data_IF_871585523782
#
_entry.id   IF_871585523782
#
_cell.length_a   1.000
_cell.length_b   1.000
_cell.length_c   1.000
_cell.angle_alpha   90.00
_cell.angle_beta   90.00
_cell.angle_gamma   90.00
#
_symmetry.space_group_name_H-M   'P 1'
#
loop_
_entity.id
_entity.type
_entity.pdbx_description
1 polymer ?
#
# COMPACT_ATOMS: atom_id res chain seq x y z
N UNK A 1 -14.58 15.17 10.14
CA UNK A 1 -13.09 14.47 9.74
C UNK A 1 -12.68 14.86 8.12
N UNK A 2 -11.38 15.28 8.38
CA UNK A 2 -11.02 15.58 7.03
C UNK A 2 -11.23 14.99 5.41
N UNK A 3 -11.52 15.44 4.55
CA UNK A 3 -12.32 14.41 3.38
C UNK A 3 -10.89 14.44 2.57
N UNK A 4 -9.62 14.82 2.55
CA UNK A 4 -8.55 14.67 2.28
C UNK A 4 -7.95 13.34 2.49
N UNK A 5 -7.13 13.97 3.81
CA UNK A 5 -6.02 12.60 4.75
C UNK A 5 -6.77 11.36 4.94
N UNK A 6 -7.92 11.23 4.95
CA UNK A 6 -8.95 9.76 5.03
C UNK A 6 -8.52 9.00 3.68
N UNK A 7 -7.68 9.27 2.76
CA UNK A 7 -6.92 8.13 1.78
C UNK A 7 -5.71 8.48 1.12
N UNK A 8 -5.75 9.75 1.12
CA UNK A 8 -4.45 9.87 0.45
C UNK A 8 -3.64 10.00 1.49
N UNK A 9 -2.09 9.33 0.56
CA UNK A 9 -0.53 10.08 1.26
C UNK A 9 -0.62 11.56 1.14
N UNK A 10 0.01 12.09 2.64
CA UNK A 10 0.52 13.47 2.33
C UNK A 10 1.47 13.35 3.53
N UNK A 11 2.63 14.77 3.60
CA UNK A 11 3.46 15.22 4.06
C UNK A 11 2.60 14.88 5.74
N UNK A 12 3.89 14.50 6.57
CA UNK A 12 3.48 15.15 8.03
C UNK A 12 3.11 16.65 8.67
N UNK A 13 3.80 16.98 8.04
CA UNK A 13 3.18 18.62 8.11
C UNK A 13 1.94 18.85 7.94
N UNK A 14 1.39 18.67 6.38
CA UNK A 14 -0.26 18.43 6.26
C UNK A 14 -0.80 18.07 7.16
N UNK A 15 -0.61 16.52 7.66
CA UNK A 15 -1.63 15.59 8.10
C UNK A 15 -1.68 17.05 9.75
N UNK A 16 -0.71 16.42 10.31
CA UNK A 16 -0.30 17.78 11.64
C UNK A 16 -1.34 19.06 11.26
N UNK A 17 -1.29 19.84 10.58
CA UNK A 17 -2.13 21.28 10.39
C UNK A 17 -3.20 20.53 10.34
N UNK A 18 -3.84 19.73 9.33
CA UNK A 18 -5.11 19.42 9.39
C UNK A 18 -5.94 18.76 10.71
N UNK A 19 -5.24 17.78 11.48
CA UNK A 19 -5.87 17.37 12.16
C UNK A 19 -5.93 17.99 13.30
N UNK A 20 -4.97 19.01 13.74
CA UNK A 20 -4.92 20.34 15.23
C UNK A 20 -5.80 21.48 14.59
N UNK A 21 -5.98 21.90 13.39
CA UNK A 21 -6.89 22.88 12.93
C UNK A 21 -8.32 22.80 13.65
N UNK A 22 -8.80 21.42 13.61
CA UNK A 22 -10.39 20.89 13.58
C UNK A 22 -10.71 20.62 14.86
N UNK A 23 -9.68 20.19 16.14
CA UNK A 23 -10.07 20.04 17.42
C UNK A 23 -9.47 20.83 18.49
N UNK A 24 -8.38 21.67 18.04
CA UNK A 24 -8.18 22.53 19.37
C UNK A 24 -7.23 22.56 20.08
N UNK A 25 -7.70 21.07 20.47
CA UNK A 25 -6.50 20.40 21.53
C UNK A 25 -6.21 18.73 21.39
N UNK A 26 -4.98 18.71 20.75
CA UNK A 26 -4.81 17.06 20.72
C UNK A 26 -4.77 15.72 21.98
N UNK A 27 -5.82 15.25 22.00
CA UNK A 27 -6.09 14.10 23.08
C UNK A 27 -4.91 13.10 22.66
N UNK A 28 -5.06 12.23 23.51
CA UNK A 28 -4.22 11.47 23.58
C UNK A 28 -4.22 10.40 22.52
N UNK A 29 -5.73 10.07 21.94
CA UNK A 29 -5.74 9.35 20.91
C UNK A 29 -5.17 10.02 19.44
N UNK A 30 -5.55 11.41 19.35
CA UNK A 30 -4.98 12.25 18.60
C UNK A 30 -3.62 12.15 18.24
N UNK A 31 -2.92 12.18 19.74
CA UNK A 31 -1.22 12.10 19.76
C UNK A 31 -0.30 10.51 19.09
N UNK A 32 -1.34 9.59 19.25
CA UNK A 32 -1.42 8.20 19.14
C UNK A 32 -1.16 7.89 17.31
N UNK A 33 -2.25 8.63 17.06
CA UNK A 33 -2.29 8.73 15.42
C UNK A 33 -1.21 9.57 14.82
N UNK A 34 -1.21 10.64 15.45
CA UNK A 34 0.11 11.44 14.53
C UNK A 34 1.67 10.40 14.90
N UNK A 35 1.64 10.06 16.21
CA UNK A 35 3.16 8.90 16.42
C UNK A 35 2.93 7.97 15.26
N UNK A 36 1.55 7.13 14.92
CA UNK A 36 1.41 5.74 13.74
C UNK A 36 1.58 6.52 12.87
N UNK A 37 1.60 7.65 12.29
CA UNK A 37 1.42 8.22 10.97
C UNK A 37 3.08 8.76 10.69
N UNK A 38 3.83 9.20 11.30
CA UNK A 38 5.04 9.06 11.55
C UNK A 38 5.83 8.02 11.56
N UNK A 39 5.44 7.40 12.27
CA UNK A 39 5.98 5.89 11.96
C UNK A 39 5.68 4.90 10.43
N UNK A 40 4.93 5.08 9.96
CA UNK A 40 4.10 4.86 8.54
C UNK A 40 5.18 5.35 7.66
N UNK A 41 5.32 6.80 7.59
CA UNK A 41 6.20 7.47 6.79
C UNK A 41 7.51 7.25 6.78
N UNK A 42 8.33 7.01 7.51
CA UNK A 42 9.65 6.37 8.01
C UNK A 42 10.03 5.20 7.53
N UNK A 43 8.75 4.22 7.10
CA UNK A 43 9.19 3.20 6.50
C UNK A 43 9.68 3.06 5.12
N UNK A 44 10.27 1.95 4.65
CA UNK A 44 11.23 2.16 3.48
C UNK A 44 10.98 1.98 2.42
N UNK A 45 10.55 2.41 1.54
CA UNK A 45 9.49 1.98 0.32
C UNK A 45 9.95 0.21 -0.01
N UNK A 46 9.42 -0.48 -0.30
CA UNK A 46 9.29 -1.74 -0.75
C UNK A 46 8.27 -2.02 -1.47
N UNK A 47 8.70 -3.04 -2.17
CA UNK A 47 7.27 -3.31 -3.41
C UNK A 47 6.67 -3.80 -3.39
N UNK A 48 6.31 -4.73 -2.17
CA UNK A 48 5.51 -5.74 -1.60
C UNK A 48 4.45 -4.37 -1.15
N UNK A 49 4.25 -3.14 -0.89
CA UNK A 49 3.60 -1.96 -0.70
C UNK A 49 2.67 -1.96 -1.39
N UNK A 50 3.48 -1.85 -3.24
CA UNK A 50 2.45 -1.62 -3.92
C UNK A 50 1.81 -2.54 -5.03
N UNK A 51 2.58 -3.59 -4.92
CA UNK A 51 2.38 -4.76 -6.06
C UNK A 51 2.17 -6.41 -5.22
N UNK A 52 1.33 -7.41 -5.11
CA UNK A 52 1.36 -8.61 -4.30
C UNK A 52 3.00 -9.12 -4.70
N UNK A 53 3.61 -9.74 -3.45
CA UNK A 53 4.74 -10.75 -3.98
C UNK A 53 4.68 -11.61 -3.09
N UNK A 54 6.02 -12.54 -2.86
CA UNK A 54 5.79 -13.71 -2.18
C UNK A 54 7.30 -13.41 -1.00
N UNK A 55 7.56 -14.08 -0.32
CA UNK A 55 7.76 -13.57 1.15
C UNK A 55 9.55 -13.62 0.58
N UNK A 56 10.15 -13.51 -0.74
CA UNK A 56 11.55 -13.24 -1.13
C UNK A 56 11.49 -12.08 -1.90
N UNK A 57 10.44 -11.40 -2.21
CA UNK A 57 9.89 -10.22 -2.87
C UNK A 57 9.73 -9.92 -4.43
N UNK A 58 9.71 -11.41 -4.94
CA UNK A 58 8.78 -11.39 -6.00
C UNK A 58 7.71 -11.70 -6.34
N UNK A 59 7.49 -10.47 -7.46
CA UNK A 59 5.87 -10.41 -7.89
C UNK A 59 5.11 -11.32 -8.25
N UNK A 60 4.25 -11.82 -7.63
CA UNK A 60 3.53 -12.70 -7.85
C UNK A 60 2.64 -12.21 -8.91
N UNK A 61 1.91 -13.28 -9.83
CA UNK A 61 1.16 -13.09 -11.37
C UNK A 61 0.00 -13.48 -10.55
N UNK A 62 -0.96 -12.27 -11.26
CA UNK A 62 -2.67 -12.81 -10.47
C UNK A 62 -2.56 -14.00 -11.41
N UNK A 63 -3.75 -14.96 -10.44
CA UNK A 63 -4.48 -15.96 -10.74
C UNK A 63 -5.28 -15.72 -11.93
N UNK A 64 -5.93 -17.16 -12.54
CA UNK A 64 -6.69 -16.55 -14.00
C UNK A 64 -8.31 -16.80 -13.00
N UNK A 65 -9.16 -15.19 -13.38
CA UNK A 65 -10.07 -14.97 -12.60
C UNK A 65 -10.21 -14.62 -11.48
N UNK A 66 -8.90 -14.22 -10.59
CA UNK A 66 -8.97 -13.60 -9.19
C UNK A 66 -10.24 -12.88 -8.92
N UNK A 67 -10.42 -12.14 -10.16
CA UNK A 67 -11.12 -10.77 -9.84
C UNK A 67 -12.86 -10.92 -9.05
N UNK A 68 -12.75 -12.32 -9.78
CA UNK A 68 -14.53 -12.99 -10.28
C UNK A 68 -14.21 -13.86 -8.56
N UNK A 69 -13.55 -14.45 -8.81
CA UNK A 69 -13.32 -15.49 -7.04
C UNK A 69 -13.33 -14.46 -6.07
N UNK A 70 -12.73 -13.63 -5.59
CA UNK A 70 -12.36 -12.60 -4.57
C UNK A 70 -14.40 -11.75 -4.30
N UNK A 71 -14.87 -11.57 -5.30
CA UNK A 71 -16.47 -11.66 -5.64
C UNK A 71 -17.34 -13.05 -4.51
N UNK A 72 -16.96 -14.05 -4.85
CA UNK A 72 -17.78 -15.03 -4.06
C UNK A 72 -17.78 -14.62 -2.94
N UNK A 73 -18.99 -15.41 -2.02
CA UNK A 73 -19.28 -14.56 -0.70
C UNK A 73 -18.89 -16.26 -0.04
N UNK A 74 -18.02 -17.16 -0.40
CA UNK A 74 -17.31 -18.19 0.21
C UNK A 74 -15.89 -18.05 0.41
N UNK A 75 -15.41 -17.03 -0.42
CA UNK A 75 -14.14 -16.84 -0.51
C UNK A 75 -13.42 -15.72 0.35
N UNK A 76 -13.74 -16.37 1.83
CA UNK A 76 -12.83 -15.27 2.96
C UNK A 76 -11.71 -15.79 2.69
N UNK A 77 -11.06 -16.52 1.95
CA UNK A 77 -9.56 -17.04 2.17
C UNK A 77 -9.14 -18.42 3.60
N UNK A 78 -10.48 -18.77 4.19
CA UNK A 78 -10.29 -19.76 4.92
C UNK A 78 -10.14 -21.03 3.81
N UNK A 79 -9.42 -21.84 4.36
CA UNK A 79 -8.86 -23.35 3.87
C UNK A 79 -10.00 -24.35 3.25
N UNK A 80 -9.96 -24.43 2.16
CA UNK A 80 -10.61 -25.58 1.52
C UNK A 80 -9.94 -25.63 0.67
N UNK A 81 -10.17 -27.91 0.47
CA UNK A 81 -9.09 -28.51 -0.07
C UNK A 81 -9.23 -28.73 -1.54
N UNK A 82 -9.70 -27.83 -2.10
CA UNK A 82 -10.13 -28.06 -3.89
C UNK A 82 -8.21 -27.20 -4.27
N UNK A 83 -7.94 -28.01 -4.86
CA UNK A 83 -6.25 -28.12 -5.61
C UNK A 83 -5.98 -26.55 -6.21
N UNK A 84 -7.35 -25.78 -6.82
CA UNK A 84 -7.25 -24.47 -7.40
C UNK A 84 -6.92 -23.24 -6.60
N UNK A 85 -7.38 -23.70 -5.83
CA UNK A 85 -7.37 -22.39 -4.58
C UNK A 85 -6.34 -21.44 -3.52
N UNK A 86 -5.24 -22.67 -4.07
CA UNK A 86 -4.01 -21.63 -2.59
C UNK A 86 -3.15 -20.93 -3.46
N UNK A 87 -3.10 -21.13 -5.16
CA UNK A 87 -2.72 -19.69 -5.77
C UNK A 87 -3.61 -18.35 -5.31
N UNK A 88 -4.75 -18.31 -5.26
CA UNK A 88 -5.64 -16.99 -5.36
C UNK A 88 -5.57 -16.94 -3.33
N UNK A 89 -5.35 -17.61 -2.19
CA UNK A 89 -4.68 -17.41 -1.25
C UNK A 89 -3.59 -16.78 -1.10
N UNK A 90 -2.76 -17.26 -1.74
CA UNK A 90 -1.07 -16.82 -1.41
C UNK A 90 -1.44 -15.14 -2.06
N UNK A 91 -2.00 -15.16 -3.54
CA UNK A 91 -2.06 -13.70 -4.26
C UNK A 91 -3.05 -13.24 -2.94
N UNK A 92 -3.89 -13.19 -2.54
CA UNK A 92 -4.94 -12.44 -1.38
C UNK A 92 -4.45 -12.46 -0.57
N UNK A 93 -3.36 -13.25 0.39
CA UNK A 93 -2.85 -12.05 1.59
C UNK A 93 -1.53 -11.81 1.16
N UNK A 94 -1.17 -11.87 -0.29
CA UNK A 94 -0.02 -11.04 -0.55
C UNK A 94 -0.27 -9.78 -1.09
N UNK A 95 -1.66 -9.44 -1.47
CA UNK A 95 -2.62 -8.56 -1.90
C UNK A 95 -2.92 -7.38 -0.65
N UNK A 96 -3.01 -8.17 0.73
CA UNK A 96 -3.37 -7.68 1.56
C UNK A 96 -2.28 -6.50 2.38
N UNK A 97 -0.95 -7.08 1.96
CA UNK A 97 0.31 -6.12 2.40
C UNK A 97 0.28 -5.06 1.93
N UNK A 98 -0.28 -4.84 0.24
CA UNK A 98 -0.59 -3.81 -0.11
C UNK A 98 -0.66 -2.65 0.63
N UNK A 99 0.24 -1.06 0.33
CA UNK A 99 -0.40 -0.07 1.47
C UNK A 99 -0.71 1.40 0.67
N UNK A 100 -0.58 0.98 -1.08
CA UNK A 100 -0.72 2.13 -1.87
C UNK A 100 -1.37 1.31 -3.00
N UNK A 101 -2.71 2.23 -3.85
CA UNK A 101 -3.67 1.68 -4.03
C UNK A 101 -2.98 2.36 -5.83
N UNK A 102 -3.76 1.43 -6.58
CA UNK A 102 -3.72 2.05 -8.45
C UNK A 102 -2.03 1.75 -8.97
N UNK A 103 -1.31 0.96 -8.45
CA UNK A 103 -0.31 0.76 -9.54
C UNK A 103 -0.17 -0.49 -9.97
N UNK A 104 0.29 -0.55 -10.90
CA UNK A 104 0.58 -2.06 -11.96
C UNK A 104 2.06 -2.27 -12.29
N UNK A 105 1.89 -3.21 -12.52
CA UNK A 105 3.33 -3.82 -13.19
C UNK A 105 3.78 -3.45 -14.47
N UNK A 106 4.45 -2.76 -15.14
CA UNK A 106 4.77 -2.67 -16.60
C UNK A 106 6.21 -3.28 -16.92
N UNK A 107 7.25 -4.02 -15.80
CA UNK A 107 8.59 -4.47 -16.30
C UNK A 107 8.80 -5.43 -15.25
N UNK A 108 9.23 -6.53 -15.41
CA UNK A 108 9.65 -7.30 -14.41
C UNK A 108 11.04 -7.72 -15.11
N UNK A 109 11.66 -8.07 -15.43
CA UNK A 109 12.92 -8.33 -15.42
C UNK A 109 13.86 -8.55 -14.51
N UNK A 110 15.27 -9.06 -15.28
CA UNK A 110 16.26 -10.11 -14.31
C UNK A 110 16.98 -9.05 -12.98
N UNK A 111 16.95 -8.04 -13.08
CA UNK A 111 17.61 -7.04 -11.78
C UNK A 111 16.87 -6.23 -11.43
N UNK A 112 15.80 -5.73 -12.19
CA UNK A 112 14.95 -4.30 -11.62
C UNK A 112 13.00 -4.90 -11.75
N UNK A 113 12.46 -4.43 -11.45
CA UNK A 113 10.97 -4.43 -11.29
C UNK A 113 10.30 -2.89 -11.23
N UNK A 114 9.26 -2.76 -12.36
CA UNK A 114 9.41 -0.99 -12.75
C UNK A 114 7.31 -1.32 -12.91
N UNK A 115 6.65 -0.16 -11.84
CA UNK A 115 5.38 -0.18 -11.93
C UNK A 115 4.85 1.11 -12.20
N UNK A 116 4.03 0.95 -12.45
CA UNK A 116 3.11 2.88 -12.80
C UNK A 116 2.02 2.67 -11.96
N UNK A 117 1.49 4.24 -11.79
CA UNK A 117 0.32 4.31 -11.38
C UNK A 117 -0.79 4.09 -12.62
N UNK A 118 -1.84 3.40 -12.37
CA UNK A 118 -2.60 2.92 -13.35
C UNK A 118 -3.47 4.17 -14.41
N UNK A 119 -4.01 5.36 -13.65
CA UNK A 119 -4.21 6.46 -14.21
C UNK A 119 -3.40 7.58 -14.67
N UNK A 120 -1.92 7.42 -14.26
CA UNK A 120 -1.10 8.46 -14.50
C UNK A 120 0.01 8.07 -14.54
N UNK A 121 0.39 7.61 -16.12
CA UNK A 121 2.19 6.76 -16.35
C UNK A 121 3.33 7.59 -16.12
N UNK A 122 2.84 9.01 -15.88
CA UNK A 122 4.33 9.70 -15.22
C UNK A 122 4.69 9.45 -14.11
N UNK A 123 3.78 8.81 -13.10
CA UNK A 123 4.40 8.20 -11.78
C UNK A 123 5.25 7.19 -12.37
N UNK A 124 6.46 6.72 -12.67
CA UNK A 124 7.25 5.83 -12.29
C UNK A 124 7.87 5.05 -11.34
N UNK A 125 7.95 4.06 -10.60
CA UNK A 125 9.10 3.53 -9.85
C UNK A 125 9.81 2.42 -10.39
N UNK A 126 11.33 1.81 -9.77
CA UNK A 126 11.79 1.09 -10.26
C UNK A 126 12.35 0.79 -8.86
N UNK A 127 12.32 -0.37 -8.92
CA UNK A 127 12.88 -1.06 -7.64
C UNK A 127 13.78 -2.37 -8.22
N UNK A 128 15.16 -2.43 -7.56
CA UNK A 128 16.17 -3.54 -7.51
C UNK A 128 15.74 -4.81 -6.73
N UNK A 129 16.04 -5.79 -7.92
CA UNK A 129 15.80 -7.05 -7.14
C UNK A 129 16.74 -7.30 -6.07
N UNK A 130 18.20 -6.97 -6.34
CA UNK A 130 18.89 -7.12 -5.35
C UNK A 130 18.67 -6.86 -3.85
N UNK A 131 18.36 -6.21 -3.75
CA UNK A 131 18.09 -5.59 -2.26
C UNK A 131 16.75 -5.02 -2.01
N UNK A 132 15.78 -4.86 -3.20
CA UNK A 132 14.32 -4.98 -3.05
C UNK A 132 13.77 -3.24 -2.62
N UNK A 133 14.45 -2.41 -2.43
CA UNK A 133 14.35 -0.96 -2.58
C UNK A 133 14.05 -0.19 -3.75
N UNK A 134 13.14 0.47 -3.56
CA UNK A 134 12.56 1.80 -4.35
C UNK A 134 14.37 2.57 -4.62
N UNK A 135 14.35 2.92 -6.09
CA UNK A 135 15.86 3.38 -6.67
C UNK A 135 15.72 5.06 -6.58
N UNK A 136 14.39 5.08 -6.41
CA UNK A 136 14.09 6.65 -6.81
C UNK A 136 13.68 7.77 -5.04
N UNK A 137 12.74 6.61 -4.17
CA UNK A 137 12.69 7.45 -2.80
C UNK A 137 13.10 6.67 -1.80
N UNK A 138 13.58 7.19 -0.71
CA UNK A 138 14.01 6.02 -0.25
C UNK A 138 12.82 5.44 0.74
N UNK A 139 12.28 6.38 1.49
CA UNK A 139 11.05 5.65 2.58
C UNK A 139 9.62 7.07 2.56
N UNK A 140 8.82 6.56 2.79
CA UNK A 140 6.97 6.65 2.47
C UNK A 140 7.21 8.06 2.41
N UNK A 141 7.61 9.30 3.39
CA UNK A 141 7.85 10.61 3.78
C UNK A 141 8.01 10.97 2.07
N UNK A 142 9.74 10.56 1.75
CA UNK A 142 10.45 11.19 0.22
C UNK A 142 9.21 11.17 -0.92
N UNK A 143 8.13 10.02 -1.08
CA UNK A 143 7.30 9.51 -1.75
C UNK A 143 5.92 10.42 -1.89
N UNK A 144 5.97 11.26 -0.46
CA UNK A 144 4.31 12.24 -0.81
C UNK A 144 4.63 13.23 -0.94
N UNK A 145 5.71 13.28 -1.56
CA UNK A 145 5.89 15.03 -2.77
C UNK A 145 4.95 14.29 -4.16
N UNK A 146 4.79 13.41 -4.37
CA UNK A 146 3.58 13.12 -5.45
C UNK A 146 2.40 13.15 -5.26
N UNK A 147 1.42 14.20 -5.59
CA UNK A 147 0.29 13.92 -6.31
C UNK A 147 -0.62 13.03 -5.86
N UNK A 148 -1.71 12.75 -5.58
CA UNK A 148 -2.57 11.19 -6.14
C UNK A 148 -2.56 10.09 -5.88
N UNK A 149 -1.23 9.77 -4.56
CA UNK A 149 -1.20 8.66 -3.75
C UNK A 149 -2.13 8.10 -3.17
N UNK A 150 -3.26 7.57 -3.18
CA UNK A 150 -4.09 6.93 -2.57
C UNK A 150 -3.45 5.85 -1.36
N UNK A 151 -4.22 5.39 0.16
CA UNK A 151 -3.50 4.38 0.61
C UNK A 151 -4.57 3.46 0.98
N UNK A 152 -4.30 2.05 0.73
CA UNK A 152 -5.10 1.09 0.99
C UNK A 152 -6.17 1.08 2.16
N UNK A 153 -6.94 0.48 2.23
CA UNK A 153 -7.64 0.65 4.17
C UNK A 153 -6.93 -0.07 4.77
N UNK A 154 -6.27 -1.60 4.66
CA UNK A 154 -4.98 -1.62 5.67
C UNK A 154 -4.47 -0.87 5.64
N UNK A 155 -3.56 0.15 5.16
CA UNK A 155 -2.62 0.80 5.47
C UNK A 155 -3.20 2.33 6.47
N UNK A 156 -4.58 2.62 5.90
CA UNK A 156 -5.23 3.33 6.95
C UNK A 156 -5.79 2.77 8.59
N UNK A 157 -5.83 1.33 8.78
CA UNK A 157 -6.09 0.72 9.36
C UNK A 157 -4.88 0.69 10.60
N UNK A 158 -3.42 0.56 9.34
CA UNK A 158 -2.08 0.02 10.40
C UNK A 158 -2.17 1.67 11.37
N UNK A 159 -2.05 2.76 10.27
CA UNK A 159 -2.12 4.12 11.08
C UNK A 159 -2.88 4.71 12.10
N UNK A 160 -4.13 3.87 12.30
CA UNK A 160 -5.38 3.92 13.68
C UNK A 160 -6.09 4.74 12.70
N UNK A 161 -6.36 5.15 11.49
CA UNK A 161 -7.95 6.01 10.85
C UNK A 161 -8.90 4.80 10.80
N UNK A 162 -10.16 4.53 11.30
CA UNK A 162 -11.11 3.62 11.35
C UNK A 162 -11.62 3.84 10.14
N UNK A 163 -12.32 2.97 9.25
CA UNK A 163 -13.75 2.94 8.73
C UNK A 163 -14.66 1.80 9.21
#
# INVERSE_FOLDING_TARGET
MPTDASHKLIPMTTFVIEYYSNEGYADLQTLRLMNNYANFLKQSLTLGMFVPVDPQGNVLKEPKNYAIWKTLEHNDGKKSDAVGFEEHRIYQTAERNCLFEGFELVYNGYSVVRIVKSNNNSVELSFSKNDLKCSTFKDIEAFSVLDEISLTPKALKTIGIKK
#
